data_IF_998841038092
#
_entry.id   IF_998841038092
#
_cell.length_a   1.000
_cell.length_b   1.000
_cell.length_c   1.000
_cell.angle_alpha   90.00
_cell.angle_beta   90.00
_cell.angle_gamma   90.00
#
_symmetry.space_group_name_H-M   'P 1'
#
loop_
_entity.id
_entity.type
_entity.pdbx_description
1 polymer ?
#
# COMPACT_ATOMS: atom_id res chain seq x y z
N UNK A 1 6.57 4.90 -16.33
CA UNK A 1 5.55 5.36 -15.81
C UNK A 1 4.33 3.78 -15.89
N UNK A 2 3.97 3.50 -14.51
CA UNK A 2 3.02 2.54 -14.52
C UNK A 2 1.08 2.98 -15.06
N UNK A 3 1.03 2.13 -16.06
CA UNK A 3 -0.80 2.23 -16.26
C UNK A 3 -1.18 2.29 -16.05
N UNK A 4 -1.74 3.88 -15.60
CA UNK A 4 -3.12 3.64 -14.53
C UNK A 4 -4.44 2.91 -15.29
N UNK A 5 -5.07 2.17 -14.80
CA UNK A 5 -6.46 1.80 -14.64
C UNK A 5 -7.57 2.22 -15.02
N UNK A 6 -8.12 1.95 -15.83
CA UNK A 6 -9.88 2.50 -16.33
C UNK A 6 -10.23 1.87 -15.07
N UNK A 7 -11.50 2.47 -14.42
CA UNK A 7 -11.94 1.65 -13.84
C UNK A 7 -12.84 0.13 -14.18
N UNK A 8 -13.62 0.09 -15.41
CA UNK A 8 -13.58 -0.90 -15.86
C UNK A 8 -12.70 -2.14 -16.17
N UNK A 9 -11.07 -1.63 -16.39
CA UNK A 9 -10.03 -2.12 -16.34
C UNK A 9 -9.40 -2.86 -15.22
N UNK A 10 -9.34 -1.85 -14.00
CA UNK A 10 -9.19 -2.21 -13.02
C UNK A 10 -10.44 -3.56 -12.10
N UNK A 11 -11.71 -3.16 -12.31
CA UNK A 11 -12.11 -4.28 -12.29
C UNK A 11 -12.36 -5.55 -12.46
N UNK A 12 -12.14 -5.63 -13.61
CA UNK A 12 -11.59 -7.03 -14.41
C UNK A 12 -10.57 -7.38 -14.05
N UNK A 13 -9.54 -7.11 -13.93
CA UNK A 13 -8.26 -7.07 -13.11
C UNK A 13 -8.32 -7.71 -12.04
N UNK A 14 -9.46 -7.20 -10.92
CA UNK A 14 -9.77 -7.74 -9.59
C UNK A 14 -10.24 -8.85 -10.09
N UNK A 15 -11.58 -8.96 -11.09
CA UNK A 15 -12.16 -10.51 -10.90
C UNK A 15 -11.42 -11.46 -11.27
N UNK A 16 -10.38 -11.40 -12.65
CA UNK A 16 -9.18 -12.38 -12.85
C UNK A 16 -8.97 -12.97 -12.06
N UNK A 17 -8.07 -12.05 -10.76
CA UNK A 17 -7.25 -12.44 -10.02
C UNK A 17 -7.95 -13.05 -9.10
N UNK A 18 -9.34 -12.95 -8.32
CA UNK A 18 -9.81 -13.67 -7.45
C UNK A 18 -10.63 -15.36 -7.56
N UNK A 19 -10.51 -14.91 -9.16
CA UNK A 19 -11.06 -16.64 -9.80
C UNK A 19 -9.62 -17.35 -9.91
N UNK A 20 -8.75 -16.57 -10.01
CA UNK A 20 -7.01 -17.47 -10.39
C UNK A 20 -6.71 -17.42 -8.57
N UNK A 21 -7.21 -17.22 -7.56
CA UNK A 21 -6.88 -17.06 -6.22
C UNK A 21 -6.63 -18.46 -5.59
N UNK A 22 -5.78 -18.62 -5.29
CA UNK A 22 -5.56 -19.88 -4.37
C UNK A 22 -4.92 -20.12 -2.90
N UNK A 23 -5.27 -20.09 -2.17
CA UNK A 23 -4.98 -19.92 -0.71
C UNK A 23 -5.15 -21.20 0.29
N UNK A 24 -3.87 -21.62 0.55
CA UNK A 24 -3.79 -22.73 1.11
C UNK A 24 -3.10 -22.73 2.66
N UNK A 25 -3.71 -23.13 4.00
CA UNK A 25 -3.35 -23.49 5.12
C UNK A 25 -2.84 -24.28 5.48
N UNK A 26 -2.07 -24.73 5.52
CA UNK A 26 -1.14 -25.95 6.54
C UNK A 26 -0.21 -25.69 7.11
N UNK A 27 0.16 -26.44 7.93
CA UNK A 27 1.28 -26.83 9.04
C UNK A 27 2.80 -26.83 8.54
N UNK A 28 3.56 -26.02 8.61
CA UNK A 28 4.38 -25.89 8.18
C UNK A 28 5.79 -27.40 7.92
N UNK A 29 5.11 -28.55 8.64
CA UNK A 29 5.83 -29.96 8.74
C UNK A 29 5.32 -30.14 7.16
N UNK A 30 4.15 -30.19 6.93
CA UNK A 30 3.84 -30.63 5.09
C UNK A 30 4.39 -29.65 3.93
N UNK A 31 5.17 -28.53 4.67
CA UNK A 31 5.84 -27.82 3.33
C UNK A 31 7.35 -28.18 2.99
N UNK A 32 8.07 -28.04 1.93
CA UNK A 32 9.48 -28.16 1.54
C UNK A 32 9.43 -26.92 0.27
N UNK A 33 10.75 -26.51 0.72
CA UNK A 33 11.37 -25.19 -0.59
C UNK A 33 12.33 -26.20 -1.82
N UNK A 34 12.19 -25.85 -2.82
CA UNK A 34 12.54 -26.10 -3.79
C UNK A 34 13.58 -24.61 -4.77
N UNK A 35 14.75 -25.47 -4.62
CA UNK A 35 15.01 -23.82 -5.64
C UNK A 35 15.55 -24.33 -6.69
N UNK A 36 15.07 -24.08 -8.21
CA UNK A 36 15.43 -24.48 -9.55
C UNK A 36 15.63 -23.09 -10.14
N UNK A 37 16.41 -23.48 -11.26
CA UNK A 37 16.56 -22.42 -12.23
C UNK A 37 15.56 -21.66 -12.83
N UNK A 38 15.16 -20.86 -12.63
CA UNK A 38 13.90 -20.14 -13.45
C UNK A 38 14.53 -18.85 -14.46
N UNK A 39 13.69 -17.92 -15.31
CA UNK A 39 13.96 -17.11 -16.24
C UNK A 39 13.92 -16.24 -15.64
N UNK A 40 15.44 -15.48 -16.13
CA UNK A 40 16.23 -14.36 -15.16
C UNK A 40 16.59 -14.48 -13.75
N UNK A 41 16.77 -15.78 -13.30
CA UNK A 41 18.07 -16.66 -12.22
C UNK A 41 16.80 -17.41 -11.34
N UNK A 42 17.83 -17.94 -10.18
CA UNK A 42 16.80 -18.97 -9.32
C UNK A 42 15.65 -18.42 -8.82
N UNK A 43 14.84 -19.44 -9.05
CA UNK A 43 13.38 -19.25 -8.07
C UNK A 43 13.31 -19.74 -6.75
N UNK A 44 12.49 -19.87 -6.23
CA UNK A 44 11.87 -20.74 -4.57
C UNK A 44 10.57 -21.49 -4.96
N UNK A 45 10.11 -22.28 -5.32
CA UNK A 45 9.08 -23.15 -5.12
C UNK A 45 8.94 -23.48 -3.84
N UNK A 46 7.44 -23.31 -3.41
CA UNK A 46 7.42 -23.76 -2.02
C UNK A 46 6.23 -24.84 -2.42
N UNK A 47 6.47 -26.39 -1.96
CA UNK A 47 5.74 -27.26 -2.28
C UNK A 47 4.60 -27.13 -0.97
N UNK A 48 3.55 -27.58 -0.67
CA UNK A 48 2.74 -27.65 0.18
C UNK A 48 1.91 -29.01 0.50
N UNK A 49 2.05 -29.87 0.89
CA UNK A 49 1.06 -31.38 0.81
C UNK A 49 -0.24 -30.93 1.44
N UNK A 50 -1.09 -30.99 0.34
CA UNK A 50 -2.67 -30.49 0.85
C UNK A 50 -3.43 -32.10 0.79
N UNK A 51 -4.60 -32.40 1.11
CA UNK A 51 -4.92 -33.53 1.09
C UNK A 51 -5.56 -34.08 -0.51
N UNK A 52 -5.44 -32.84 -1.25
CA UNK A 52 -5.92 -32.91 -2.85
C UNK A 52 -4.24 -32.91 -3.39
N UNK A 53 -3.58 -33.02 -2.85
CA UNK A 53 -2.14 -33.27 -3.99
C UNK A 53 -0.82 -32.44 -3.39
N UNK A 54 -0.10 -32.04 -3.89
CA UNK A 54 0.92 -31.18 -3.99
C UNK A 54 0.53 -29.77 -4.55
N UNK A 55 -0.01 -28.82 -3.68
CA UNK A 55 0.18 -27.22 -3.89
C UNK A 55 1.69 -26.77 -3.95
N UNK A 56 2.33 -26.63 -5.61
CA UNK A 56 3.46 -25.74 -5.94
C UNK A 56 3.50 -24.46 -5.98
N UNK A 57 4.18 -23.53 -5.47
CA UNK A 57 4.31 -21.94 -5.31
C UNK A 57 5.52 -21.52 -5.47
N UNK A 58 5.57 -21.15 -6.43
CA UNK A 58 6.50 -19.95 -6.98
C UNK A 58 6.73 -18.58 -5.99
N UNK A 59 7.52 -18.14 -5.43
CA UNK A 59 7.34 -17.42 -4.20
C UNK A 59 8.14 -16.42 -5.11
N UNK A 60 6.82 -15.40 -5.24
CA UNK A 60 7.67 -13.92 -5.81
C UNK A 60 7.96 -12.80 -4.73
N UNK A 61 9.04 -11.61 -4.79
CA UNK A 61 9.68 -11.16 -3.63
C UNK A 61 9.27 -10.80 -2.53
N UNK A 62 8.26 -10.43 -2.39
CA UNK A 62 7.39 -10.52 -1.53
C UNK A 62 7.16 -11.44 -0.73
N UNK A 63 6.74 -12.50 -0.90
CA UNK A 63 6.48 -13.53 -0.07
C UNK A 63 8.00 -14.23 0.18
N UNK A 64 8.87 -14.03 -0.49
CA UNK A 64 9.74 -14.84 0.04
C UNK A 64 10.69 -13.63 0.96
N UNK A 65 10.79 -12.67 0.97
CA UNK A 65 10.83 -11.36 2.20
C UNK A 65 10.03 -11.80 3.14
N UNK A 66 8.72 -12.63 3.54
CA UNK A 66 7.90 -12.58 4.44
C UNK A 66 8.19 -14.02 4.90
N UNK A 67 8.60 -15.00 4.50
CA UNK A 67 9.37 -16.63 4.74
C UNK A 67 10.49 -15.93 5.10
N UNK A 68 11.57 -15.51 5.05
CA UNK A 68 12.60 -14.93 5.17
C UNK A 68 13.05 -14.84 6.42
N UNK A 69 11.81 -13.26 6.64
CA UNK A 69 11.38 -12.69 8.33
C UNK A 69 11.07 -13.66 8.92
N UNK A 70 9.72 -14.60 8.79
CA UNK A 70 9.61 -15.44 9.83
C UNK A 70 10.28 -16.63 10.45
N UNK A 71 11.42 -16.74 9.20
CA UNK A 71 12.25 -17.50 9.71
C UNK A 71 13.54 -17.84 10.49
N UNK A 72 13.76 -16.10 10.41
CA UNK A 72 14.81 -15.78 11.24
C UNK A 72 15.99 -15.34 10.48
N UNK A 73 15.86 -15.62 9.04
CA UNK A 73 16.84 -15.41 7.76
C UNK A 73 16.81 -13.96 7.40
N UNK A 74 18.09 -13.59 7.27
CA UNK A 74 18.15 -12.00 6.93
C UNK A 74 18.11 -12.24 5.50
N UNK A 75 16.95 -11.51 5.67
CA UNK A 75 16.90 -11.18 3.79
C UNK A 75 18.02 -10.85 2.61
N UNK A 76 18.74 -10.47 2.87
CA UNK A 76 20.22 -10.24 2.01
C UNK A 76 21.26 -11.27 2.08
N UNK A 77 20.97 -12.35 3.17
CA UNK A 77 21.73 -13.76 3.07
C UNK A 77 20.55 -14.84 2.43
N UNK A 78 19.44 -14.79 2.60
CA UNK A 78 18.39 -15.26 1.74
C UNK A 78 18.91 -14.77 0.06
N UNK A 79 18.68 -13.68 -0.12
CA UNK A 79 19.28 -13.51 -1.91
C UNK A 79 20.23 -13.53 -2.03
N UNK A 80 21.42 -13.83 -1.56
CA UNK A 80 22.90 -14.42 -1.59
C UNK A 80 22.87 -15.71 -1.70
N UNK A 81 22.00 -16.91 -0.66
CA UNK A 81 21.86 -18.16 -0.66
C UNK A 81 21.17 -18.20 -2.13
N UNK A 82 20.21 -17.43 -2.70
CA UNK A 82 19.40 -17.89 -3.88
C UNK A 82 20.48 -17.74 -4.71
N UNK A 83 21.31 -17.12 -4.91
CA UNK A 83 22.20 -16.69 -5.85
C UNK A 83 22.84 -17.84 -6.69
N UNK A 84 23.64 -17.75 -4.86
CA UNK A 84 25.24 -18.43 -4.89
C UNK A 84 24.91 -19.65 -4.96
N UNK A 85 24.36 -20.54 -3.92
CA UNK A 85 24.36 -21.42 -2.89
C UNK A 85 22.48 -21.79 -3.22
N UNK A 86 21.79 -22.29 -4.02
CA UNK A 86 20.57 -22.52 -4.13
C UNK A 86 19.95 -23.96 -3.45
N UNK A 87 20.75 -25.12 -3.57
CA UNK A 87 20.88 -26.01 -2.86
C UNK A 87 20.88 -25.91 -0.83
N UNK A 88 21.92 -25.05 -0.43
CA UNK A 88 21.67 -24.55 0.46
C UNK A 88 20.82 -23.35 1.26
N UNK A 89 19.83 -22.83 0.71
CA UNK A 89 18.92 -22.51 0.99
C UNK A 89 17.49 -23.06 1.41
N UNK A 90 17.58 -24.31 -0.19
CA UNK A 90 16.62 -24.81 -0.04
C UNK A 90 16.20 -25.79 1.50
N UNK A 91 17.92 -26.35 1.42
CA UNK A 91 17.79 -26.98 3.19
C UNK A 91 17.87 -26.12 4.42
N UNK A 92 17.88 -24.75 4.48
CA UNK A 92 17.85 -23.91 5.18
C UNK A 92 16.71 -23.50 5.99
N UNK A 93 15.73 -23.08 4.42
CA UNK A 93 14.22 -23.26 4.50
C UNK A 93 13.94 -24.34 5.02
N UNK A 94 13.83 -25.52 4.83
CA UNK A 94 13.33 -27.00 4.97
C UNK A 94 13.53 -27.04 6.57
N UNK A 95 15.04 -26.74 6.61
CA UNK A 95 15.08 -27.17 8.48
C UNK A 95 14.61 -26.20 9.31
N UNK A 96 14.10 -25.19 9.49
CA UNK A 96 13.98 -24.13 9.88
C UNK A 96 11.38 -24.41 9.86
N UNK A 97 11.31 -24.58 8.79
CA UNK A 97 10.09 -24.84 9.07
C UNK A 97 9.56 -26.10 9.67
N UNK A 98 10.71 -27.03 9.94
CA UNK A 98 10.32 -28.59 10.16
C UNK A 98 10.99 -28.53 12.04
N UNK A 99 11.85 -27.44 12.63
CA UNK A 99 12.06 -27.59 13.55
C UNK A 99 11.39 -26.23 14.45
N UNK A 100 10.72 -25.27 13.86
CA UNK A 100 9.40 -24.45 14.46
C UNK A 100 7.92 -24.51 13.78
N UNK A 101 7.58 -25.62 14.11
CA UNK A 101 6.45 -25.65 13.07
C UNK A 101 5.32 -25.14 14.08
N UNK A 102 4.02 -24.44 12.46
CA UNK A 102 3.23 -23.40 12.56
C UNK A 102 2.28 -23.89 11.35
N UNK A 103 1.23 -23.45 11.88
CA UNK A 103 0.39 -23.36 10.85
C UNK A 103 0.57 -21.77 10.04
N UNK A 104 0.45 -22.06 8.45
CA UNK A 104 0.67 -20.74 7.89
C UNK A 104 -0.31 -20.35 6.67
N UNK A 105 -0.59 -19.46 6.14
CA UNK A 105 -1.82 -19.36 5.43
C UNK A 105 -0.14 -18.95 3.85
N UNK A 106 -0.35 -19.66 3.12
CA UNK A 106 -0.11 -19.58 1.56
C UNK A 106 -1.11 -18.85 0.95
N UNK A 107 -1.10 -17.36 0.47
CA UNK A 107 -2.00 -16.86 -0.49
C UNK A 107 -1.01 -16.75 -1.87
N UNK A 108 -1.68 -17.38 -2.99
CA UNK A 108 -1.27 -16.80 -4.02
C UNK A 108 -2.40 -17.33 -5.72
N UNK A 109 -1.88 -17.50 -6.92
CA UNK A 109 -2.71 -17.95 -7.66
C UNK A 109 -2.29 -18.98 -8.17
N UNK A 110 -3.31 -19.83 -8.69
CA UNK A 110 -3.46 -20.83 -9.45
C UNK A 110 -2.17 -21.26 -10.65
N UNK A 111 -1.58 -22.42 -10.83
CA UNK A 111 -0.75 -22.29 -11.63
C UNK A 111 -1.54 -22.45 -13.60
N UNK A 112 -1.15 -21.27 -14.24
CA UNK A 112 -1.15 -21.22 -15.36
C UNK A 112 -1.38 -22.08 -16.35
N UNK A 113 -0.70 -23.29 -16.10
CA UNK A 113 -0.23 -24.44 -17.02
C UNK A 113 -0.51 -25.89 -15.56
N UNK A 114 -1.19 -26.91 -16.29
CA UNK A 114 -1.36 -28.27 -15.45
C UNK A 114 0.10 -28.97 -15.35
N UNK A 115 0.08 -28.94 -13.85
CA UNK A 115 1.17 -29.43 -13.47
C UNK A 115 2.43 -28.51 -13.09
N UNK A 116 2.00 -27.24 -13.22
CA UNK A 116 3.45 -26.30 -12.64
C UNK A 116 3.12 -25.83 -11.69
N UNK A 117 3.64 -25.04 -11.31
CA UNK A 117 3.77 -24.25 -10.15
C UNK A 117 2.98 -23.31 -10.22
N UNK A 118 1.72 -22.94 -9.44
CA UNK A 118 1.61 -21.66 -9.23
C UNK A 118 2.07 -20.16 -8.33
N UNK A 119 1.93 -18.64 -8.01
CA UNK A 119 2.29 -17.87 -7.54
C UNK A 119 2.68 -17.62 -6.70
N UNK A 120 2.84 -17.48 -5.54
CA UNK A 120 2.92 -17.68 -3.90
C UNK A 120 3.08 -16.13 -4.13
N UNK A 121 2.44 -15.41 -3.42
CA UNK A 121 2.28 -14.07 -3.23
C UNK A 121 2.52 -13.24 -1.83
N UNK A 122 2.10 -14.35 -0.84
CA UNK A 122 3.01 -14.09 0.97
C UNK A 122 2.49 -15.47 1.10
N UNK A 123 2.86 -14.69 2.09
CA UNK A 123 3.25 -16.15 3.60
C UNK A 123 2.56 -15.16 4.86
N UNK A 124 1.21 -15.55 5.22
CA UNK A 124 0.94 -14.93 6.28
C UNK A 124 0.41 -16.45 7.36
N UNK A 125 0.20 -15.41 8.79
CA UNK A 125 -0.71 -16.19 10.10
C UNK A 125 -1.90 -17.22 9.79
N UNK A 126 -2.17 -18.26 9.78
CA UNK A 126 -3.15 -18.50 9.70
C UNK A 126 -4.35 -17.81 10.31
N UNK A 127 -4.12 -17.08 10.88
CA UNK A 127 -5.30 -15.88 11.74
C UNK A 127 -5.35 -14.98 11.21
N UNK A 128 -4.72 -14.77 9.80
CA UNK A 128 -4.85 -13.29 8.74
C UNK A 128 -6.42 -13.07 8.54
N UNK A 129 -6.76 -12.15 8.98
CA UNK A 129 -8.03 -11.64 8.19
C UNK A 129 -8.42 -11.21 6.82
N UNK A 130 -8.56 -11.99 5.98
CA UNK A 130 -8.49 -11.86 4.39
C UNK A 130 -9.85 -10.83 4.30
N UNK A 131 -9.28 -9.65 3.32
CA UNK A 131 -10.10 -8.34 3.27
C UNK A 131 -9.70 -8.48 1.36
N UNK A 132 -9.95 -9.32 0.76
CA UNK A 132 -9.95 -9.28 -0.73
C UNK A 132 -10.34 -8.16 -1.79
N UNK A 133 -9.72 -7.80 -2.34
CA UNK A 133 -10.11 -6.51 -2.98
C UNK A 133 -11.08 -6.79 -3.99
N UNK A 134 -11.74 -7.81 -4.31
CA UNK A 134 -12.86 -7.80 -4.94
C UNK A 134 -14.19 -7.64 -3.57
N UNK A 135 -13.77 -7.83 -2.53
CA UNK A 135 -15.15 -7.71 -1.70
C UNK A 135 -15.54 -6.11 -1.62
N UNK A 136 -14.22 -5.35 -1.62
CA UNK A 136 -13.87 -4.00 -1.18
C UNK A 136 -14.79 -3.52 -2.43
N UNK A 137 -14.86 -3.71 -3.74
CA UNK A 137 -14.67 -3.55 -4.89
C UNK A 137 -16.34 -3.75 -4.83
N UNK A 138 -17.24 -5.04 -4.76
CA UNK A 138 -18.51 -5.25 -4.88
C UNK A 138 -19.36 -3.73 -3.46
N UNK A 139 -18.85 -4.39 -2.35
CA UNK A 139 -19.37 -2.82 -1.17
C UNK A 139 -18.94 -1.51 -1.30
N UNK A 140 -17.81 -0.92 -1.85
CA UNK A 140 -17.59 0.22 -1.91
C UNK A 140 -18.06 0.87 -3.27
N UNK A 141 -17.64 0.34 -4.46
CA UNK A 141 -17.82 0.72 -5.99
C UNK A 141 -19.96 1.32 -5.94
N UNK A 142 -20.72 0.77 -5.57
CA UNK A 142 -22.10 1.31 -5.77
C UNK A 142 -22.41 2.62 -4.30
N UNK A 143 -21.12 2.45 -3.59
CA UNK A 143 -21.56 3.79 -2.46
C UNK A 143 -20.90 5.24 -3.56
N UNK A 144 -19.73 4.62 -4.47
CA UNK A 144 -19.15 5.91 -5.35
C UNK A 144 -20.61 6.19 -6.07
N UNK A 145 -20.99 5.11 -6.68
CA UNK A 145 -21.85 5.03 -7.53
C UNK A 145 -23.42 6.20 -7.52
N UNK A 146 -23.35 6.36 -6.03
CA UNK A 146 -24.35 6.87 -5.08
C UNK A 146 -24.20 8.45 -4.93
N UNK A 147 -23.00 8.99 -4.85
CA UNK A 147 -22.39 10.22 -4.88
C UNK A 147 -22.31 11.12 -5.99
N UNK A 148 -23.06 11.85 -6.11
CA UNK A 148 -23.39 13.01 -7.34
C UNK A 148 -21.79 13.64 -7.24
N UNK A 149 -21.71 13.75 -8.35
CA UNK A 149 -20.25 14.12 -9.27
C UNK A 149 -19.04 13.54 -8.90
N UNK A 150 -18.69 12.82 -8.28
CA UNK A 150 -17.92 11.71 -7.80
C UNK A 150 -17.26 11.42 -8.92
N UNK A 151 -15.96 11.58 -9.35
CA UNK A 151 -15.45 10.92 -10.75
C UNK A 151 -14.18 9.74 -10.34
N UNK A 152 -14.66 8.73 -11.16
CA UNK A 152 -12.91 8.17 -10.89
C UNK A 152 -11.78 9.06 -11.71
N UNK A 153 -10.77 8.86 -10.55
CA UNK A 153 -9.64 9.21 -11.08
C UNK A 153 -8.42 8.85 -11.62
N UNK A 154 -8.28 7.76 -10.58
CA UNK A 154 -6.89 6.54 -10.68
C UNK A 154 -6.92 5.89 -10.08
N UNK A 155 -6.77 4.35 -10.93
CA UNK A 155 -6.48 2.93 -10.02
C UNK A 155 -5.13 2.50 -10.36
N UNK A 156 -4.50 1.55 -9.44
CA UNK A 156 -3.25 0.82 -9.50
C UNK A 156 -3.63 -0.41 -8.26
N UNK A 157 -2.94 -1.31 -9.30
CA UNK A 157 -2.61 -2.88 -8.83
C UNK A 157 -1.01 -3.27 -8.65
N UNK A 158 -0.70 -2.94 -7.93
CA UNK A 158 0.85 -3.63 -7.73
C UNK A 158 0.77 -5.19 -6.95
N UNK A 159 2.06 -5.53 -7.00
CA UNK A 159 2.04 -6.99 -6.49
C UNK A 159 2.02 -7.31 -4.71
N UNK A 160 2.02 -6.02 -4.24
CA UNK A 160 1.44 -6.02 -2.89
C UNK A 160 0.32 -5.11 -2.30
N UNK A 161 -0.43 -4.11 -2.98
CA UNK A 161 -1.22 -3.46 -3.26
C UNK A 161 -2.19 -3.00 -4.26
N UNK A 162 -3.30 -2.76 -3.74
CA UNK A 162 -4.36 -2.20 -4.34
C UNK A 162 -4.93 -0.50 -3.49
N UNK A 163 -4.82 0.53 -4.88
CA UNK A 163 -5.03 1.69 -4.71
C UNK A 163 -6.29 2.21 -5.42
N UNK A 164 -6.87 3.01 -5.70
CA UNK A 164 -8.20 3.22 -6.24
C UNK A 164 -8.11 4.64 -5.50
N UNK A 165 -8.64 6.57 -6.57
CA UNK A 165 -8.89 7.19 -5.92
C UNK A 165 -10.07 7.86 -6.80
N UNK A 166 -10.71 8.32 -6.17
CA UNK A 166 -11.81 9.73 -6.83
C UNK A 166 -11.93 10.38 -6.32
N UNK A 167 -11.99 11.72 -6.66
CA UNK A 167 -12.37 13.24 -6.83
C UNK A 167 -13.88 13.59 -6.97
N UNK A 168 -14.22 14.89 -6.11
CA UNK A 168 -15.25 15.26 -6.31
C UNK A 168 -15.40 16.90 -6.62
N UNK A 169 -15.20 16.55 -8.23
CA UNK A 169 -15.04 18.48 -9.34
C UNK A 169 -15.65 19.50 -8.37
N UNK A 170 -17.29 19.15 -7.97
CA UNK A 170 -17.77 20.19 -7.17
C UNK A 170 -17.31 20.39 -6.15
N UNK A 171 -16.03 20.13 -5.35
CA UNK A 171 -16.03 20.65 -3.53
C UNK A 171 -14.16 21.10 -4.57
N UNK A 172 -13.78 22.38 -4.83
CA UNK A 172 -12.68 22.65 -4.93
C UNK A 172 -12.69 23.83 -4.27
N UNK A 173 -11.33 24.32 -3.18
CA UNK A 173 -10.74 25.58 -3.18
C UNK A 173 -9.49 26.15 -3.58
N UNK A 174 -9.53 27.20 -3.37
CA UNK A 174 -8.35 27.86 -3.98
C UNK A 174 -7.21 28.14 -2.19
N UNK A 175 -6.12 27.13 -2.42
CA UNK A 175 -4.61 27.64 -1.33
C UNK A 175 -4.19 28.72 -1.29
N UNK A 176 -4.23 29.43 -2.27
CA UNK A 176 -3.49 30.58 -2.77
C UNK A 176 -3.84 31.10 -3.94
N UNK A 177 -4.10 32.28 -4.14
CA UNK A 177 -4.91 32.84 -5.41
C UNK A 177 -3.61 31.68 -6.78
N UNK A 178 -4.85 31.54 -7.77
CA UNK A 178 -4.48 30.64 -8.76
C UNK A 178 -4.31 29.33 -8.63
N UNK A 179 -4.38 29.03 -7.09
CA UNK A 179 -3.49 27.53 -6.49
C UNK A 179 -4.39 27.06 -6.49
N UNK A 180 -5.64 25.74 -7.25
CA UNK A 180 -6.90 25.45 -6.85
C UNK A 180 -6.49 23.83 -6.20
N UNK A 181 -6.79 23.14 -5.57
CA UNK A 181 -7.35 21.86 -4.94
C UNK A 181 -8.49 21.23 -4.48
N UNK A 182 -8.52 19.98 -5.14
CA UNK A 182 -9.84 19.35 -5.66
C UNK A 182 -9.85 18.25 -4.15
N UNK A 183 -11.22 18.18 -3.77
CA UNK A 183 -11.52 17.20 -2.58
C UNK A 183 -11.60 15.40 -3.60
N UNK A 184 -11.10 14.66 -2.87
CA UNK A 184 -11.27 13.19 -3.12
C UNK A 184 -11.23 11.95 -2.13
N UNK A 185 -11.04 11.43 -2.45
CA UNK A 185 -10.65 9.48 -1.63
C UNK A 185 -10.06 8.85 -2.64
N UNK A 186 -9.23 8.11 -1.71
CA UNK A 186 -8.02 7.80 -1.50
C UNK A 186 -9.03 5.93 -0.86
N UNK A 187 -8.73 5.00 -1.50
CA UNK A 187 -8.90 3.11 -0.72
C UNK A 187 -7.36 2.83 -1.14
N UNK A 188 -6.95 1.92 0.06
CA UNK A 188 -5.88 1.40 0.02
C UNK A 188 -6.03 -0.07 0.41
N UNK A 189 -5.73 -1.09 -0.13
CA UNK A 189 -5.90 -2.12 0.74
C UNK A 189 -4.38 -2.64 0.21
N UNK A 190 -4.05 -4.22 1.07
CA UNK A 190 -3.50 -5.30 0.58
C UNK A 190 -4.13 -6.78 0.91
N UNK A 191 -3.73 -7.43 0.39
CA UNK A 191 -4.07 -9.11 0.42
C UNK A 191 -2.92 -9.87 0.82
N UNK A 192 -2.01 -9.10 0.36
CA UNK A 192 -0.40 -10.06 0.99
C UNK A 192 0.45 -9.35 2.10
N UNK A 193 -0.79 -8.79 3.27
CA UNK A 193 -0.15 -8.41 4.67
C UNK A 193 1.28 -7.32 4.38
N UNK A 194 0.97 -6.53 3.61
CA UNK A 194 1.56 -5.27 3.02
C UNK A 194 0.90 -4.04 3.66
N UNK A 195 -0.16 -4.09 4.26
CA UNK A 195 -0.67 -2.61 4.83
C UNK A 195 -2.79 -3.36 5.16
N UNK A 196 -2.81 -2.25 5.64
CA UNK A 196 -4.34 -2.22 6.11
C UNK A 196 -5.28 -1.68 4.73
N UNK A 197 -6.79 -2.12 5.05
CA UNK A 197 -7.64 -1.40 4.63
C UNK A 197 -7.34 0.28 5.02
N UNK A 198 -7.25 1.04 4.01
CA UNK A 198 -7.82 1.94 4.22
C UNK A 198 -8.71 3.14 3.58
N UNK A 199 -9.10 4.22 4.24
CA UNK A 199 -10.22 4.76 3.40
C UNK A 199 -9.58 6.27 3.77
N UNK A 200 -9.01 7.24 2.89
CA UNK A 200 -8.46 8.44 3.66
C UNK A 200 -9.22 9.46 2.25
N UNK A 201 -9.02 10.42 3.25
CA UNK A 201 -9.13 12.16 2.40
C UNK A 201 -7.99 11.83 1.35
N UNK A 202 -8.02 12.52 -0.02
CA UNK A 202 -7.16 12.36 -0.97
C UNK A 202 -7.34 13.84 -1.55
N UNK A 203 -6.24 14.96 -1.62
CA UNK A 203 -6.20 16.00 -2.12
C UNK A 203 -6.02 16.20 -3.98
N UNK A 204 -6.19 16.79 -4.35
CA UNK A 204 -6.02 16.66 -5.64
C UNK A 204 -5.69 18.32 -6.20
N UNK A 205 -4.13 18.36 -6.51
CA UNK A 205 -3.75 19.94 -6.61
C UNK A 205 -4.29 20.31 -8.12
N UNK A 206 -4.93 21.17 -8.60
CA UNK A 206 -4.97 21.03 -10.11
C UNK A 206 -3.68 21.74 -11.42
N UNK A 207 -3.17 22.84 -10.44
CA UNK A 207 -2.13 23.44 -11.86
C UNK A 207 -1.03 22.21 -12.47
N UNK A 208 -0.73 21.01 -11.35
CA UNK A 208 0.71 19.76 -10.99
C UNK A 208 -0.12 18.54 -11.75
N UNK A 209 -1.40 18.68 -11.25
CA UNK A 209 -2.52 16.70 -10.97
C UNK A 209 -1.48 16.59 -10.42
N UNK A 210 -0.79 16.79 -8.91
CA UNK A 210 -0.08 16.31 -7.75
C UNK A 210 -1.09 15.95 -6.67
N UNK A 211 -0.84 14.49 -6.33
CA UNK A 211 -2.01 13.60 -5.36
C UNK A 211 -1.48 14.21 -3.99
N UNK A 212 -2.04 14.31 -3.23
CA UNK A 212 -1.68 13.91 -1.64
C UNK A 212 -2.75 12.99 -0.35
N UNK A 213 -2.55 11.95 -0.38
CA UNK A 213 -3.42 11.57 0.69
C UNK A 213 -3.05 12.32 2.20
N UNK A 214 -4.43 12.10 2.77
CA UNK A 214 -3.92 12.46 4.31
C UNK A 214 -4.43 11.33 5.48
N UNK A 215 -3.29 10.81 5.93
CA UNK A 215 -3.76 9.66 6.95
C UNK A 215 -4.46 9.99 8.01
N UNK A 216 -4.05 10.95 8.62
CA UNK A 216 -4.81 11.69 9.63
C UNK A 216 -5.77 11.47 9.89
N UNK A 217 -7.10 11.27 8.70
CA UNK A 217 -8.04 11.52 8.84
C UNK A 217 -8.91 10.05 8.08
N UNK A 218 -8.04 9.42 8.01
CA UNK A 218 -8.13 7.85 7.66
C UNK A 218 -9.01 7.34 8.63
N UNK A 219 -9.81 6.41 8.27
CA UNK A 219 -10.26 4.81 8.79
C UNK A 219 -9.80 3.92 8.38
N UNK A 220 -9.13 3.12 9.24
CA UNK A 220 -8.17 2.25 8.71
C UNK A 220 -8.52 0.43 9.53
N UNK A 221 -8.63 -0.45 8.86
CA UNK A 221 -9.00 -1.43 9.29
C UNK A 221 -7.78 -2.42 8.89
N UNK A 222 -7.18 -3.06 10.53
CA UNK A 222 -6.14 -3.62 10.62
C UNK A 222 -6.84 -5.69 9.69
N UNK A 223 -5.95 -6.13 8.85
CA UNK A 223 -6.16 -7.83 8.78
C UNK A 223 -5.80 -8.70 9.66
N UNK A 224 -5.86 -8.06 11.00
CA UNK A 224 -5.33 -9.32 11.91
C UNK A 224 -7.05 -9.72 12.98
N UNK A 225 -6.83 -10.76 12.80
CA UNK A 225 -8.33 -11.84 13.65
C UNK A 225 -8.29 -11.12 14.82
N UNK A 226 -9.31 -10.75 15.92
CA UNK A 226 -9.38 -10.63 17.01
C UNK A 226 -8.84 -11.92 17.77
N UNK A 227 -7.60 -11.43 18.20
CA UNK A 227 -7.57 -12.83 19.44
C UNK A 227 -8.47 -12.44 20.47
N UNK A 228 -9.28 -13.92 21.01
CA UNK A 228 -9.49 -13.72 22.33
C UNK A 228 -8.81 -14.69 22.71
N UNK A 229 -8.73 -14.68 23.94
CA UNK A 229 -7.76 -15.61 25.10
C UNK A 229 -9.24 -16.23 25.35
N UNK A 230 -8.73 -17.46 25.44
CA UNK A 230 -9.85 -19.04 25.78
C UNK A 230 -10.71 -18.99 24.53
N UNK A 231 -10.90 -20.37 24.05
CA UNK A 231 -11.87 -21.67 23.91
C UNK A 231 -13.26 -20.76 22.95
N UNK A 232 -13.39 -19.58 23.15
CA UNK A 232 -14.67 -18.90 22.77
C UNK A 232 -14.69 -19.22 21.40
N UNK A 233 -15.20 -20.31 20.80
CA UNK A 233 -15.79 -20.28 19.31
C UNK A 233 -17.08 -19.06 18.69
N UNK A 234 -16.99 -18.31 17.64
CA UNK A 234 -17.91 -17.76 17.53
C UNK A 234 -18.63 -18.50 16.23
N UNK A 235 -19.69 -18.48 16.28
CA UNK A 235 -20.54 -19.02 15.11
C UNK A 235 -20.40 -18.39 14.21
N UNK A 236 -20.99 -18.92 13.00
CA UNK A 236 -20.39 -18.09 11.22
C UNK A 236 -21.18 -16.87 11.61
N UNK A 237 -22.76 -16.95 12.26
CA UNK A 237 -23.74 -15.53 12.41
C UNK A 237 -23.05 -14.61 12.87
N UNK A 238 -22.14 -14.61 13.93
CA UNK A 238 -21.62 -14.05 14.46
C UNK A 238 -20.53 -13.04 13.89
N UNK A 239 -19.75 -14.21 13.23
CA UNK A 239 -18.39 -13.07 12.23
C UNK A 239 -19.04 -12.56 10.96
N UNK A 240 -20.35 -12.94 10.14
CA UNK A 240 -21.01 -12.00 9.50
C UNK A 240 -21.73 -11.02 10.07
N UNK A 241 -22.00 -11.16 11.16
CA UNK A 241 -22.26 -9.54 11.73
C UNK A 241 -21.40 -8.61 12.03
N UNK A 242 -20.05 -9.00 12.84
CA UNK A 242 -19.00 -8.30 12.72
C UNK A 242 -18.71 -7.80 11.26
N UNK A 243 -18.91 -8.31 9.77
CA UNK A 243 -18.15 -8.19 8.87
C UNK A 243 -19.27 -7.02 8.23
N UNK A 244 -20.15 -7.39 8.27
CA UNK A 244 -21.27 -6.85 8.06
C UNK A 244 -21.59 -4.74 9.05
N UNK A 245 -21.01 -5.19 9.90
CA UNK A 245 -21.00 -4.07 10.64
C UNK A 245 -19.60 -3.03 10.15
N UNK A 246 -18.61 -3.78 10.33
CA UNK A 246 -17.88 -3.06 9.38
C UNK A 246 -18.11 -2.77 8.14
N UNK A 247 -18.56 -3.38 7.19
CA UNK A 247 -18.86 -2.41 6.01
C UNK A 247 -19.69 -1.49 6.29
N UNK A 248 -20.87 -1.29 6.77
CA UNK A 248 -21.67 -0.11 7.12
C UNK A 248 -20.67 0.85 7.40
N UNK A 249 -19.44 0.24 8.67
CA UNK A 249 -18.66 1.74 8.72
C UNK A 249 -18.08 2.35 7.90
N UNK A 250 -16.98 1.30 6.77
CA UNK A 250 -16.82 1.69 5.59
C UNK A 250 -17.42 2.92 4.33
N UNK A 251 -18.57 2.22 4.44
CA UNK A 251 -19.36 2.95 3.70
C UNK A 251 -19.73 4.28 4.22
N UNK A 252 -20.08 4.60 5.91
CA UNK A 252 -20.23 5.65 6.30
C UNK A 252 -19.18 6.73 6.07
N UNK A 253 -17.86 6.30 6.44
CA UNK A 253 -16.58 6.60 5.99
C UNK A 253 -16.35 7.23 4.88
N UNK A 254 -16.49 6.61 3.61
CA UNK A 254 -16.37 7.21 2.53
C UNK A 254 -17.54 8.71 2.46
N UNK A 255 -18.47 8.56 2.88
CA UNK A 255 -19.23 10.06 2.75
C UNK A 255 -18.70 10.81 3.91
N UNK A 256 -18.13 10.82 4.73
CA UNK A 256 -17.49 11.57 5.85
C UNK A 256 -16.30 11.89 5.14
N UNK A 257 -15.48 11.35 5.07
CA UNK A 257 -14.32 11.78 4.28
C UNK A 257 -14.33 13.08 3.18
N UNK A 258 -15.69 12.46 1.80
CA UNK A 258 -15.73 13.64 1.04
C UNK A 258 -16.75 14.96 1.30
N UNK A 259 -16.80 15.02 2.63
CA UNK A 259 -17.91 15.93 3.45
C UNK A 259 -17.10 16.97 2.95
N UNK A 260 -17.82 18.55 2.64
CA UNK A 260 -17.22 19.45 2.74
C UNK A 260 -16.89 19.62 4.24
N UNK A 261 -17.11 19.96 5.16
CA UNK A 261 -16.59 20.36 6.83
C UNK A 261 -15.09 19.60 6.61
N UNK A 262 -14.91 18.55 6.13
CA UNK A 262 -13.88 17.77 6.47
C UNK A 262 -12.69 18.28 5.44
N UNK A 263 -13.28 18.82 4.05
CA UNK A 263 -12.57 19.23 3.61
C UNK A 263 -12.12 20.77 3.84
N UNK A 264 -12.80 21.48 3.90
CA UNK A 264 -12.38 23.29 4.86
C UNK A 264 -11.60 22.77 5.67
N UNK A 265 -11.66 21.68 6.65
CA UNK A 265 -10.45 21.43 7.86
C UNK A 265 -9.13 21.33 7.21
N UNK A 266 -9.30 20.30 6.07
CA UNK A 266 -7.90 20.23 5.27
C UNK A 266 -7.48 21.39 4.81
N UNK A 267 -8.37 22.07 4.47
CA UNK A 267 -8.20 23.41 3.00
C UNK A 267 -7.01 24.61 4.15
N UNK A 268 -7.67 24.53 5.24
CA UNK A 268 -7.39 25.77 6.56
C UNK A 268 -6.03 24.81 7.28
N UNK A 269 -5.66 23.93 6.53
CA UNK A 269 -4.18 23.44 7.59
C UNK A 269 -3.21 23.74 6.13
N UNK A 270 -4.06 23.22 5.05
CA UNK A 270 -2.75 23.41 3.56
C UNK A 270 -2.63 24.99 3.67
N UNK A 271 -3.68 26.01 3.65
CA UNK A 271 -3.65 27.72 3.90
C UNK A 271 -2.41 28.13 5.05
N UNK A 272 -2.12 27.65 6.13
CA UNK A 272 -1.44 27.83 6.91
C UNK A 272 0.07 27.32 6.35
N UNK A 273 0.54 26.86 5.76
CA UNK A 273 1.78 26.18 5.11
C UNK A 273 2.11 27.56 3.83
N UNK A 274 1.79 28.39 3.92
CA UNK A 274 1.91 29.19 2.86
C UNK A 274 2.44 30.17 3.38
N UNK A 275 2.11 30.69 4.53
CA UNK A 275 2.67 31.91 5.90
C UNK A 275 3.62 31.59 6.48
N UNK A 276 3.85 30.45 6.78
CA UNK A 276 5.57 30.45 7.59
C UNK A 276 6.72 30.62 7.09
N UNK A 277 7.81 30.45 8.11
CA UNK A 277 9.46 30.60 7.49
C UNK A 277 9.44 30.29 6.11
N UNK A 278 9.93 30.94 5.72
CA UNK A 278 11.05 30.52 4.22
C UNK A 278 12.01 29.63 4.60
N UNK A 279 12.15 28.74 3.66
CA UNK A 279 13.83 27.85 3.60
C UNK A 279 14.70 28.65 2.79
N UNK A 280 15.94 28.91 3.85
CA UNK A 280 16.74 29.65 3.46
C UNK A 280 17.80 29.07 2.26
N UNK A 281 18.07 28.01 2.35
CA UNK A 281 19.11 26.96 2.19
C UNK A 281 18.88 25.63 1.62
N UNK A 282 17.84 26.08 0.46
CA UNK A 282 17.40 25.21 -0.41
C UNK A 282 17.89 23.58 -0.08
N UNK A 283 19.44 23.26 -0.21
CA UNK A 283 20.02 22.27 -0.43
C UNK A 283 20.27 22.10 1.05
N UNK A 284 20.52 22.79 1.81
CA UNK A 284 20.44 22.02 3.12
C UNK A 284 18.80 21.15 3.24
N UNK A 285 17.94 22.13 3.43
CA UNK A 285 16.43 21.55 4.05
C UNK A 285 16.24 20.41 3.11
N UNK A 286 16.40 20.31 1.95
CA UNK A 286 16.57 18.91 1.12
C UNK A 286 17.17 18.03 1.63
N UNK A 287 18.53 17.71 1.99
CA UNK A 287 19.32 16.93 2.44
C UNK A 287 18.88 16.50 4.36
N UNK A 288 18.18 17.57 4.94
CA UNK A 288 17.90 17.10 6.06
C UNK A 288 16.19 16.54 6.15
N UNK A 289 15.74 16.90 4.74
CA UNK A 289 14.42 16.09 4.81
C UNK A 289 15.02 14.65 4.05
N UNK A 290 15.70 14.43 3.28
CA UNK A 290 15.68 13.02 2.82
C UNK A 290 16.40 12.59 3.77
N UNK A 291 17.39 12.54 4.80
CA UNK A 291 17.63 11.83 5.96
C UNK A 291 16.84 11.46 6.76
N UNK A 292 15.57 12.59 6.81
CA UNK A 292 14.86 12.36 7.88
C UNK A 292 13.66 11.33 7.51
N UNK A 293 13.33 11.52 6.15
CA UNK A 293 12.28 10.74 5.68
C UNK A 293 12.67 9.36 4.52
N UNK A 294 13.96 9.19 4.47
CA UNK A 294 14.78 8.29 3.76
C UNK A 294 14.71 8.53 2.42
N UNK A 295 14.78 9.62 2.15
CA UNK A 295 15.09 9.96 0.30
C UNK A 295 16.03 9.26 -0.53
N UNK A 296 15.92 8.61 -1.58
CA UNK A 296 16.95 8.06 -2.17
C UNK A 296 17.91 9.58 -2.84
N UNK A 297 18.95 9.16 -3.03
CA UNK A 297 19.83 10.52 -3.76
C UNK A 297 18.80 10.71 -5.19
N UNK A 298 18.25 10.28 -6.17
CA UNK A 298 17.53 10.90 -7.36
C UNK A 298 16.15 11.45 -6.45
N UNK A 299 15.32 11.00 -5.66
CA UNK A 299 14.69 11.26 -4.98
C UNK A 299 14.66 12.90 -4.47
N UNK A 300 15.82 13.01 -3.54
CA UNK A 300 16.28 14.26 -3.20
C UNK A 300 16.56 15.66 -4.42
N UNK A 301 17.27 15.13 -5.39
CA UNK A 301 17.60 15.87 -6.29
C UNK A 301 16.32 16.36 -7.37
N UNK A 302 15.54 15.42 -7.18
CA UNK A 302 14.19 16.02 -8.15
C UNK A 302 13.35 16.53 -6.89
N UNK A 303 12.88 16.51 -5.64
CA UNK A 303 12.59 17.61 -4.96
C UNK A 303 13.00 18.78 -4.92
N UNK A 304 14.46 18.40 -4.77
CA UNK A 304 15.25 20.40 -5.01
C UNK A 304 14.87 20.69 -6.25
N UNK A 305 15.51 20.21 -7.62
CA UNK A 305 14.76 20.95 -8.32
C UNK A 305 13.35 21.34 -8.53
N UNK A 306 12.08 20.58 -8.30
CA UNK A 306 10.75 20.99 -8.44
C UNK A 306 10.93 21.89 -7.24
N UNK A 307 11.91 22.31 -6.15
CA UNK A 307 10.99 23.13 -4.98
C UNK A 307 12.11 24.68 -5.66
N UNK A 308 13.17 24.45 -6.73
CA UNK A 308 13.68 25.78 -7.30
C UNK A 308 13.06 26.15 -8.76
N UNK A 309 12.66 25.47 -8.89
CA UNK A 309 11.54 25.13 -10.49
C UNK A 309 10.01 25.84 -9.92
N UNK A 310 9.96 25.80 -8.72
CA UNK A 310 8.44 25.76 -8.55
C UNK A 310 8.41 27.67 -7.97
N UNK A 311 9.63 27.93 -7.39
CA UNK A 311 10.29 28.99 -7.24
C UNK A 311 9.31 29.96 -5.32
N UNK A 312 8.74 28.63 -4.62
CA UNK A 312 7.68 28.77 -3.74
C UNK A 312 8.68 28.36 -2.39
N UNK A 313 9.50 29.10 -1.76
CA UNK A 313 10.01 28.22 -0.58
C UNK A 313 9.58 28.21 0.78
N UNK A 314 8.38 28.91 0.82
CA UNK A 314 7.23 28.38 1.89
C UNK A 314 7.02 26.61 2.03
N UNK A 315 6.46 26.21 3.14
CA UNK A 315 6.11 24.51 4.24
C UNK A 315 5.46 23.90 2.27
N UNK A 316 4.31 25.13 1.85
CA UNK A 316 3.51 24.66 0.78
C UNK A 316 4.45 24.63 -0.43
N UNK A 317 5.52 25.21 -0.64
CA UNK A 317 6.31 24.66 -1.95
C UNK A 317 7.22 23.42 -1.34
N UNK A 318 7.41 23.06 -0.79
CA UNK A 318 8.43 22.44 -0.09
C UNK A 318 7.27 20.92 -0.55
N UNK A 319 6.55 20.62 0.25
CA UNK A 319 5.24 19.92 0.14
C UNK A 319 5.35 19.23 -1.40
N UNK A 320 4.52 20.28 -2.24
CA UNK A 320 4.44 20.34 -3.45
C UNK A 320 5.03 19.61 -4.31
N UNK A 321 7.10 20.63 -4.36
CA UNK A 321 7.57 19.59 -4.80
C UNK A 321 8.08 17.92 -4.27
N UNK A 322 7.96 17.59 -3.60
CA UNK A 322 7.66 16.18 -2.88
C UNK A 322 6.85 15.48 -3.45
N UNK A 323 5.10 15.49 -3.81
CA UNK A 323 4.46 15.15 -4.07
C UNK A 323 4.59 15.47 -5.94
N UNK A 324 4.92 16.24 -6.36
CA UNK A 324 5.86 16.09 -7.71
C UNK A 324 7.10 15.06 -8.08
N UNK A 325 7.50 15.41 -7.31
CA UNK A 325 8.61 14.17 -7.35
C UNK A 325 8.40 12.36 -7.52
N UNK A 326 7.01 12.06 -6.56
CA UNK A 326 6.54 11.08 -6.28
C UNK A 326 5.62 10.76 -7.67
N UNK A 327 5.76 11.42 -8.90
CA UNK A 327 5.02 10.99 -10.13
C UNK A 327 5.99 10.86 -11.33
N UNK A 328 7.36 11.50 -10.97
CA UNK A 328 8.89 10.84 -11.57
C UNK A 328 9.52 9.19 -10.93
N UNK A 329 8.56 8.76 -9.77
CA UNK A 329 8.96 7.16 -9.58
C UNK A 329 8.02 6.45 -10.06
N UNK A 330 8.35 4.83 -10.85
CA UNK A 330 8.00 4.36 -11.04
C UNK A 330 7.36 3.24 -10.73
N UNK A 331 7.94 3.21 -9.18
CA UNK A 331 7.33 2.27 -8.24
C UNK A 331 6.05 3.02 -7.39
N UNK A 332 4.42 2.66 -8.03
CA UNK A 332 3.38 3.27 -7.19
C UNK A 332 3.76 3.06 -5.98
N UNK A 333 3.87 1.85 -5.02
CA UNK A 333 3.91 2.06 -3.78
C UNK A 333 4.95 2.70 -3.62
N UNK A 334 6.12 3.14 -4.01
CA UNK A 334 6.91 4.64 -3.40
C UNK A 334 6.14 5.49 -4.34
N UNK A 335 5.52 5.64 -4.89
CA UNK A 335 5.04 7.19 -5.51
C UNK A 335 3.93 7.29 -4.13
N UNK A 336 3.24 6.71 -4.01
CA UNK A 336 2.59 6.51 -2.92
C UNK A 336 2.70 7.44 -1.46
N UNK A 337 4.08 6.41 -1.13
CA UNK A 337 4.78 7.06 0.05
C UNK A 337 5.05 8.42 0.17
N UNK A 338 5.60 8.52 -1.34
CA UNK A 338 5.82 10.39 -1.27
C UNK A 338 4.67 11.28 -1.11
N UNK A 339 3.70 10.89 -1.63
CA UNK A 339 3.02 11.57 -1.69
C UNK A 339 1.70 11.73 -0.07
N UNK A 340 1.87 10.87 0.68
CA UNK A 340 1.42 10.64 1.83
C UNK A 340 2.99 11.69 2.76
N UNK A 341 3.64 11.47 2.56
CA UNK A 341 5.17 12.55 2.80
C UNK A 341 4.55 14.29 2.59
N UNK A 342 3.78 14.62 1.92
CA UNK A 342 3.67 15.94 1.11
C UNK A 342 2.67 16.02 2.50
N UNK A 343 1.52 15.31 2.96
CA UNK A 343 0.44 15.67 3.92
C UNK A 343 1.50 15.59 5.72
N UNK A 344 2.33 14.71 6.04
CA UNK A 344 3.42 15.09 6.79
C UNK A 344 4.45 16.00 7.51
N UNK A 345 4.46 16.69 5.83
CA UNK A 345 5.08 17.95 5.82
C UNK A 345 3.86 18.97 6.13
N UNK A 346 2.64 19.11 5.76
CA UNK A 346 1.72 19.68 6.18
C UNK A 346 1.37 19.90 7.47
N UNK A 347 1.94 18.88 8.00
CA UNK A 347 1.39 18.60 10.03
C UNK A 347 2.12 18.50 10.45
N UNK A 348 3.75 19.38 10.18
CA UNK A 348 4.96 19.43 10.41
C UNK A 348 4.58 20.92 11.86
N UNK A 349 4.74 20.39 13.02
CA UNK A 349 4.99 21.28 14.36
C UNK A 349 5.60 22.69 13.91
N UNK A 350 5.11 23.76 13.99
CA UNK A 350 5.81 25.40 13.68
C UNK A 350 7.35 25.32 14.19
N UNK A 351 7.72 24.49 15.27
CA UNK A 351 9.10 24.42 15.62
C UNK A 351 9.64 23.39 14.95
N UNK A 352 9.55 22.63 14.14
CA UNK A 352 9.96 21.61 13.30
C UNK A 352 10.32 22.35 12.01
N UNK A 353 9.07 22.63 11.18
CA UNK A 353 8.87 23.59 10.04
C UNK A 353 10.10 24.56 10.14
N UNK A 354 10.34 25.25 11.19
CA UNK A 354 11.30 26.40 11.42
C UNK A 354 12.81 25.89 11.46
N UNK A 355 13.05 24.50 11.86
CA UNK A 355 14.16 23.75 12.11
C UNK A 355 14.75 23.42 10.86
N UNK A 356 13.62 23.06 9.88
CA UNK A 356 13.76 22.41 8.67
C UNK A 356 14.32 23.69 7.65
N UNK A 357 13.59 24.60 7.98
CA UNK A 357 13.52 25.97 6.70
C UNK A 357 14.47 27.17 7.17
N UNK A 358 15.41 26.83 8.28
CA UNK A 358 16.66 27.28 9.25
C UNK A 358 17.80 26.54 8.95
N UNK A 359 17.90 25.27 8.33
CA UNK A 359 18.63 24.14 8.27
C UNK A 359 20.06 24.80 7.04
#
# INVERSE_FOLDING_TARGET
MATTLTREQMFAEIVKQDEAKLDVVADTRRMSAVVEAGVGGNVVDLNVDTPNGVAAFQLNSHARGQVATDLGIPKRYFDRMLTEAPGLLARNVDHWLHEQPERRLVRGFKPTVEGGSGVGRAWLSDRYKRMDNIEIARRIFPVFDDIPGLTFHQAQLTDTRFYMRAVLPGLEREIKVGDAVQAGIEIKNSEVGSGMLSISPFILRLICINGMTVPDHSVAARHVGKRIEDETHFTDETIEADDNAFWLVARDTVKSVLSEVRFEEIVAQLAETVHGEKIQAPIAATETLASRFSLTEDEREGVLRNLVEGGDLSQWGLLNAVTAQAKEVDDFDRQAELEGLGWQLASLPAREWAQLATA
#
